data_IF_234698611052
#
_entry.id   IF_234698611052
#
_cell.length_a   1.000
_cell.length_b   1.000
_cell.length_c   1.000
_cell.angle_alpha   90.00
_cell.angle_beta   90.00
_cell.angle_gamma   90.00
#
_symmetry.space_group_name_H-M   'P 1'
#
loop_
_entity.id
_entity.type
_entity.pdbx_description
1 polymer ?
#
# COMPACT_ATOMS: atom_id res chain seq x y z
N UNK A 1 9.76 12.92 -7.68
CA UNK A 1 9.10 12.24 -8.98
C UNK A 1 8.10 10.67 -8.39
N UNK A 2 8.29 10.05 -7.29
CA UNK A 2 8.22 8.86 -7.01
C UNK A 2 6.58 8.80 -6.76
N UNK A 3 6.21 9.95 -6.04
CA UNK A 3 4.89 9.93 -5.44
C UNK A 3 3.44 10.04 -7.01
N UNK A 4 3.61 10.17 -7.67
CA UNK A 4 3.05 10.37 -8.72
C UNK A 4 2.78 9.03 -9.25
N UNK A 5 4.40 7.99 -9.55
CA UNK A 5 3.83 6.54 -10.29
C UNK A 5 3.14 6.06 -8.93
N UNK A 6 3.52 6.37 -7.67
CA UNK A 6 3.47 5.33 -6.13
C UNK A 6 1.78 5.30 -6.91
N UNK A 7 0.81 6.61 -6.53
CA UNK A 7 -0.43 6.92 -6.62
C UNK A 7 -1.36 5.51 -7.77
N UNK A 8 -0.45 6.09 -9.24
CA UNK A 8 -1.03 5.52 -10.41
C UNK A 8 -0.82 3.62 -10.65
N UNK A 9 -0.09 3.28 -9.42
CA UNK A 9 0.65 1.75 -9.22
C UNK A 9 -0.73 1.70 -8.24
N UNK A 10 -1.15 2.71 -6.82
CA UNK A 10 -1.66 2.09 -5.85
C UNK A 10 -3.32 2.06 -6.55
N UNK A 11 -3.95 2.93 -7.33
CA UNK A 11 -5.00 3.08 -8.10
C UNK A 11 -5.39 1.55 -8.73
N UNK A 12 -4.66 1.06 -9.61
CA UNK A 12 -4.03 -0.21 -10.41
C UNK A 12 -4.89 -1.17 -9.43
N UNK A 13 -3.42 -1.27 -8.26
CA UNK A 13 -3.84 -2.42 -7.50
C UNK A 13 -4.97 -2.26 -6.65
N UNK A 14 -5.97 -1.40 -6.26
CA UNK A 14 -7.33 -1.28 -5.72
C UNK A 14 -8.17 -1.97 -7.07
N UNK A 15 -7.80 -1.31 -7.96
CA UNK A 15 -8.87 -2.01 -9.19
C UNK A 15 -8.46 -3.40 -9.42
N UNK A 16 -7.21 -4.03 -9.12
CA UNK A 16 -7.03 -5.38 -9.36
C UNK A 16 -7.98 -6.21 -8.65
N UNK A 17 -7.57 -5.82 -6.79
CA UNK A 17 -8.14 -6.40 -6.15
C UNK A 17 -9.37 -6.11 -5.75
N UNK A 18 -10.10 -5.32 -5.58
CA UNK A 18 -11.66 -5.20 -5.45
C UNK A 18 -12.11 -4.89 -6.41
N UNK A 19 -11.71 -4.84 -7.62
CA UNK A 19 -12.79 -4.59 -8.85
C UNK A 19 -13.53 -3.52 -8.97
N UNK A 20 -13.02 -1.96 -8.20
CA UNK A 20 -13.45 -0.91 -8.17
C UNK A 20 -12.01 0.11 -8.18
N UNK A 21 -12.65 1.50 -8.68
CA UNK A 21 -11.43 2.57 -8.32
C UNK A 21 -11.67 3.04 -7.10
N UNK A 22 -10.25 3.32 -5.86
CA UNK A 22 -10.82 3.68 -5.30
C UNK A 22 -10.38 5.60 -5.01
N UNK A 23 -11.20 5.73 -3.80
CA UNK A 23 -11.45 6.80 -3.42
C UNK A 23 -9.89 7.90 -3.68
N UNK A 24 -9.93 9.25 -3.53
CA UNK A 24 -8.82 9.80 -2.80
C UNK A 24 -8.54 9.54 -1.79
N UNK A 25 -9.18 9.27 -0.52
CA UNK A 25 -8.94 9.37 0.47
C UNK A 25 -8.38 8.07 0.73
N UNK A 26 -8.62 7.10 0.09
CA UNK A 26 -8.07 5.69 -0.03
C UNK A 26 -6.32 4.95 -0.45
N UNK A 27 -6.55 6.37 -1.72
CA UNK A 27 -5.10 6.45 -2.24
C UNK A 27 -4.36 6.77 -1.44
N UNK A 28 -4.27 8.09 -0.67
CA UNK A 28 -4.12 8.84 0.42
C UNK A 28 -3.37 8.09 1.27
N UNK A 29 -4.32 7.40 2.08
CA UNK A 29 -4.40 6.46 3.22
C UNK A 29 -3.20 5.17 2.42
N UNK A 30 -2.72 4.53 1.29
CA UNK A 30 -2.53 3.54 0.97
C UNK A 30 -1.04 4.43 0.68
N UNK A 31 -0.95 5.66 0.43
CA UNK A 31 0.07 6.07 0.17
C UNK A 31 1.03 6.79 1.09
N UNK A 32 0.51 6.55 2.40
CA UNK A 32 0.42 6.79 3.79
C UNK A 32 1.10 5.53 4.55
N UNK A 33 0.35 4.40 4.54
CA UNK A 33 0.86 3.24 4.46
C UNK A 33 2.65 3.04 3.77
N UNK A 34 2.31 3.01 2.78
CA UNK A 34 3.56 2.30 1.94
C UNK A 34 4.60 3.26 2.48
N UNK A 35 4.76 4.85 2.63
CA UNK A 35 5.88 5.76 2.57
C UNK A 35 5.94 5.13 4.41
N UNK A 36 5.20 4.99 5.46
CA UNK A 36 5.50 4.44 6.58
C UNK A 36 6.06 2.92 6.73
N UNK A 37 5.73 2.17 5.93
CA UNK A 37 6.01 0.83 5.76
C UNK A 37 7.80 0.79 5.13
N UNK A 38 7.99 1.30 4.12
CA UNK A 38 9.37 1.78 3.77
C UNK A 38 10.27 2.45 5.17
N UNK A 39 10.03 3.38 5.92
CA UNK A 39 10.53 4.00 6.46
C UNK A 39 11.07 3.33 7.47
N UNK A 40 10.07 2.07 7.73
CA UNK A 40 10.26 1.08 9.21
C UNK A 40 10.97 -0.02 8.53
N UNK A 41 11.25 -0.36 7.72
CA UNK A 41 11.98 -1.58 7.17
C UNK A 41 13.62 -0.62 6.81
N UNK A 42 13.88 0.57 6.40
CA UNK A 42 14.84 1.29 6.87
C UNK A 42 15.65 1.13 8.06
N UNK A 43 14.68 1.71 8.95
CA UNK A 43 15.16 1.87 10.35
C UNK A 43 15.59 0.51 10.96
N UNK A 44 15.26 -0.75 10.40
CA UNK A 44 15.64 -1.62 11.21
C UNK A 44 17.49 -1.74 11.26
N UNK A 45 18.32 -2.62 12.23
CA UNK A 45 19.52 -2.82 12.39
C UNK A 45 19.89 -3.41 11.27
N UNK A 46 19.64 -4.11 10.35
CA UNK A 46 19.97 -4.51 9.07
C UNK A 46 18.68 -4.63 7.78
N UNK A 47 18.62 -3.21 7.44
CA UNK A 47 17.34 -2.80 6.25
C UNK A 47 17.28 -3.83 5.17
N UNK A 48 16.53 -5.06 4.88
CA UNK A 48 16.79 -5.65 3.88
C UNK A 48 17.03 -4.27 1.92
N UNK A 49 17.39 -5.79 1.31
CA UNK A 49 17.55 -4.48 -0.04
C UNK A 49 16.77 -4.72 -1.01
N UNK A 50 15.52 -5.35 -0.62
CA UNK A 50 14.32 -4.63 -1.59
C UNK A 50 13.09 -4.55 -0.74
N UNK A 51 13.81 -3.49 0.10
CA UNK A 51 12.67 -2.92 1.12
C UNK A 51 11.31 -1.92 0.25
N UNK A 52 11.45 -1.82 -0.91
CA UNK A 52 10.72 -1.18 -2.04
C UNK A 52 9.50 -2.28 -2.63
N UNK A 53 10.35 -3.52 -2.46
CA UNK A 53 9.08 -4.89 -3.01
C UNK A 53 8.73 -5.26 -2.00
N UNK A 54 9.17 -5.36 -0.60
CA UNK A 54 8.35 -5.43 0.89
C UNK A 54 7.55 -4.77 1.07
N UNK A 55 7.59 -3.50 1.01
CA UNK A 55 6.64 -2.47 1.35
C UNK A 55 5.71 -2.42 0.51
N UNK A 56 5.39 -2.70 -1.20
CA UNK A 56 4.53 -2.90 -1.81
C UNK A 56 3.74 -4.85 -1.51
N UNK A 57 4.24 -5.61 -0.89
CA UNK A 57 3.92 -7.02 -0.92
C UNK A 57 3.35 -6.83 0.61
N UNK A 58 3.78 -5.59 0.99
CA UNK A 58 2.71 -5.52 2.47
C UNK A 58 1.44 -4.97 1.95
N UNK A 59 1.48 -3.88 1.19
CA UNK A 59 0.12 -3.14 0.73
C UNK A 59 -0.91 -4.37 -0.10
N UNK A 60 -0.12 -5.08 -0.90
CA UNK A 60 -0.68 -6.28 -1.55
C UNK A 60 -1.44 -7.12 -0.57
N UNK A 61 -0.81 -7.40 0.64
CA UNK A 61 -1.56 -8.39 1.47
C UNK A 61 -2.81 -7.39 1.84
N UNK A 62 -2.41 -5.97 2.34
CA UNK A 62 -3.77 -5.03 2.93
C UNK A 62 -4.66 -5.17 2.29
N UNK A 63 -4.91 -4.98 0.95
CA UNK A 63 -5.74 -4.92 0.00
C UNK A 63 -6.49 -6.42 -0.45
N UNK A 64 -5.78 -7.42 -0.21
CA UNK A 64 -6.15 -8.53 -0.65
C UNK A 64 -6.83 -9.45 0.90
N UNK A 65 -6.30 -8.98 1.87
CA UNK A 65 -6.91 -8.76 3.42
C UNK A 65 -8.07 -8.27 3.62
N UNK A 66 -8.28 -6.72 3.01
CA UNK A 66 -8.81 -5.98 3.57
C UNK A 66 -10.55 -6.68 3.04
N UNK A 67 -10.84 -7.46 3.91
CA UNK A 67 -12.61 -8.02 3.62
C UNK A 67 -13.65 -6.77 3.84
N UNK A 68 -14.04 -6.38 2.83
CA UNK A 68 -14.97 -4.91 2.63
C UNK A 68 -15.85 -5.49 3.53
N UNK A 69 -16.22 -6.75 3.89
CA UNK A 69 -16.65 -7.06 5.41
C UNK A 69 -16.95 -7.43 7.03
N UNK A 70 -15.71 -6.57 6.75
CA UNK A 70 -15.53 -6.40 8.54
C UNK A 70 -15.52 -5.07 8.91
N UNK A 71 -17.27 -4.94 9.48
CA UNK A 71 -17.93 -4.02 10.18
C UNK A 71 -17.00 -4.05 11.00
N UNK A 72 -16.06 -3.49 12.18
CA UNK A 72 -16.02 -2.84 13.33
C UNK A 72 -16.36 -1.99 13.96
N UNK A 73 -17.76 -1.65 14.61
CA UNK A 73 -18.22 -0.53 15.08
C UNK A 73 -17.42 -0.45 16.27
#
# INVERSE_FOLDING_TARGET
AESGDDTKRIRLAFAMAHGRVPSDAEVSDAVAFLTAYRTKLTALEKPPTNDAELAWAGLARVLLTSNAFLYVD
#
